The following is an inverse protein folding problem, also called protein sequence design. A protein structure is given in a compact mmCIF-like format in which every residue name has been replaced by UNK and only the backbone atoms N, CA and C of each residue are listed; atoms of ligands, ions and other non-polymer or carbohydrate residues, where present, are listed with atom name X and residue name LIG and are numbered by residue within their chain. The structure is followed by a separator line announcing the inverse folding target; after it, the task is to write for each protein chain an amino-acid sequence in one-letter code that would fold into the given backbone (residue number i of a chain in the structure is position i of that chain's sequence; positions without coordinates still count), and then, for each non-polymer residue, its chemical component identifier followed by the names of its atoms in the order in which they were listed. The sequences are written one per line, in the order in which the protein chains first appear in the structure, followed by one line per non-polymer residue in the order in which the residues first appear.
data_IF_623271152688
#
_entry.id   IF_623271152688
#
_cell.length_a   1.000
_cell.length_b   1.000
_cell.length_c   1.000
_cell.angle_alpha   90.00
_cell.angle_beta   90.00
_cell.angle_gamma   90.00
#
_symmetry.space_group_name_H-M   'P 1'
#
loop_
_entity.id
_entity.type
_entity.pdbx_description
1 polymer ?
#
# COMPACT_ATOMS: atom_id res chain seq x y z
N UNK A 1 -15.41 -10.28 10.60
CA UNK A 1 -14.42 -9.02 10.88
C UNK A 1 -13.92 -8.75 9.57
N UNK A 2 -13.76 -7.46 9.69
CA UNK A 2 -13.32 -7.13 8.33
C UNK A 2 -11.57 -7.15 8.35
N UNK A 3 -11.19 -7.79 7.09
CA UNK A 3 -9.76 -7.59 6.30
C UNK A 3 -9.05 -6.61 6.90
N UNK A 4 -7.64 -6.61 7.41
CA UNK A 4 -7.28 -5.51 7.77
C UNK A 4 -6.06 -5.59 6.31
N UNK A 5 -6.19 -4.52 5.86
CA UNK A 5 -4.94 -4.32 4.82
C UNK A 5 -4.11 -3.09 5.15
N UNK A 6 -2.79 -3.73 5.59
CA UNK A 6 -1.69 -3.39 5.54
C UNK A 6 -1.07 -2.53 4.61
N UNK A 7 -0.68 -1.27 4.90
CA UNK A 7 -0.07 -0.32 3.54
C UNK A 7 1.11 0.40 4.10
N UNK A 8 1.93 0.86 2.98
CA UNK A 8 2.71 1.84 3.52
C UNK A 8 3.36 2.72 2.12
N UNK A 9 3.54 4.30 2.62
CA UNK A 9 3.88 4.94 1.44
C UNK A 9 5.29 5.68 2.15
N UNK A 10 5.71 6.06 0.52
CA UNK A 10 7.33 6.52 0.47
C UNK A 10 7.10 7.76 -0.21
N UNK A 11 7.27 8.95 -0.21
CA UNK A 11 8.06 9.90 -0.84
C UNK A 11 9.33 9.98 -1.60
N UNK A 12 9.36 8.80 -2.24
CA UNK A 12 10.71 8.90 -3.16
C UNK A 12 11.46 10.25 -3.71
N UNK A 13 11.01 11.44 -3.88
CA UNK A 13 11.36 12.64 -4.35
C UNK A 13 10.45 13.66 -3.32
N UNK A 14 10.94 14.23 -2.22
CA UNK A 14 9.83 15.54 -1.89
C UNK A 14 11.23 16.35 -1.50
N UNK A 15 10.74 17.83 -2.15
CA UNK A 15 11.58 18.71 -1.31
C UNK A 15 11.46 19.28 0.27
N UNK A 16 12.30 20.36 0.83
CA UNK A 16 12.13 20.43 2.01
C UNK A 16 10.65 21.78 2.71
N UNK A 17 10.00 21.66 1.29
CA UNK A 17 8.78 22.88 1.68
C UNK A 17 7.95 22.39 1.80
N UNK A 18 7.85 20.77 1.11
CA UNK A 18 6.51 19.52 1.33
C UNK A 18 7.05 18.65 2.47
N UNK A 19 8.18 18.39 2.63
CA UNK A 19 8.39 17.83 3.96
C UNK A 19 7.98 19.00 5.29
N UNK A 20 8.29 20.01 4.84
CA UNK A 20 7.79 20.99 6.67
C UNK A 20 6.14 21.20 6.52
N UNK A 21 5.70 21.00 5.39
CA UNK A 21 4.31 21.09 4.91
C UNK A 21 3.85 19.80 5.63
N UNK A 22 4.02 18.53 5.13
CA UNK A 22 3.94 17.26 5.67
C UNK A 22 4.13 16.90 7.15
N UNK A 23 5.05 17.79 7.95
CA UNK A 23 5.01 17.67 9.35
C UNK A 23 4.49 18.70 9.88
N UNK A 24 3.57 19.56 9.60
CA UNK A 24 2.54 20.64 9.89
C UNK A 24 1.36 19.70 10.18
N UNK A 25 1.09 18.66 9.26
CA UNK A 25 -0.31 17.93 8.92
C UNK A 25 0.14 16.96 10.30
N UNK A 26 1.60 16.38 10.52
CA UNK A 26 1.51 14.85 11.30
C UNK A 26 1.23 15.48 12.45
N UNK A 27 1.50 16.94 12.90
CA UNK A 27 1.81 17.52 14.44
C UNK A 27 0.51 17.16 15.12
N UNK A 28 -1.04 17.65 13.85
CA UNK A 28 -2.30 17.24 14.68
C UNK A 28 -2.64 15.64 15.28
N UNK A 29 -1.47 14.53 14.76
CA UNK A 29 -1.80 13.64 15.10
C UNK A 29 -1.78 13.31 16.74
N UNK A 30 -2.55 12.75 17.04
CA UNK A 30 -2.53 12.21 18.52
C UNK A 30 -2.84 10.78 19.37
N UNK A 31 -1.76 10.02 19.54
CA UNK A 31 -1.37 8.40 19.28
C UNK A 31 -2.52 8.17 20.71
N UNK A 32 -3.73 7.54 19.73
CA UNK A 32 -4.62 6.43 21.05
C UNK A 32 -4.14 4.93 20.65
N UNK A 33 -3.96 4.38 21.66
CA UNK A 33 -3.99 2.87 21.94
C UNK A 33 -2.03 2.60 21.17
N UNK A 34 -1.47 3.03 20.78
CA UNK A 34 -0.45 3.10 19.73
C UNK A 34 -0.13 3.77 18.29
N UNK A 35 -1.34 3.30 18.26
CA UNK A 35 -1.67 4.01 16.51
C UNK A 35 -2.45 6.05 16.26
N UNK A 36 -2.23 6.02 15.64
CA UNK A 36 -2.95 7.58 15.01
C UNK A 36 -4.23 7.22 14.03
N UNK A 37 -5.47 8.08 14.26
CA UNK A 37 -6.55 7.68 13.70
C UNK A 37 -6.00 8.80 12.06
N UNK A 38 -6.60 8.29 11.09
CA UNK A 38 -5.89 8.82 9.73
C UNK A 38 -6.45 10.23 9.54
N UNK A 39 -7.80 9.97 9.48
CA UNK A 39 -8.48 11.84 9.66
C UNK A 39 -8.03 12.82 10.46
N UNK A 40 -7.28 12.27 11.34
CA UNK A 40 -6.88 13.30 11.97
C UNK A 40 -5.71 14.26 11.66
N UNK A 41 -5.45 14.01 10.36
CA UNK A 41 -4.20 14.77 9.78
C UNK A 41 -4.87 16.26 9.41
N UNK A 42 -6.24 16.31 9.09
CA UNK A 42 -7.13 17.82 8.76
C UNK A 42 -7.47 17.99 9.87
N UNK A 43 -7.39 17.22 10.90
CA UNK A 43 -7.94 18.55 12.30
C UNK A 43 -7.00 19.51 12.60
N UNK A 44 -6.78 20.40 11.88
CA UNK A 44 -5.76 21.79 11.96
C UNK A 44 -6.51 22.93 12.66
N UNK A 45 -7.95 22.83 13.36
CA UNK A 45 -8.42 24.06 13.95
C UNK A 45 -8.84 25.19 13.65
N UNK A 46 -8.50 24.89 11.61
CA UNK A 46 -8.27 26.13 11.03
C UNK A 46 -10.61 26.55 11.02
N UNK A 47 -10.70 27.53 10.79
CA UNK A 47 -12.22 27.68 9.75
C UNK A 47 -12.18 27.08 8.57
N UNK A 48 -13.14 26.27 8.58
CA UNK A 48 -13.40 25.37 7.49
C UNK A 48 -13.07 23.93 7.83
N UNK A 49 -11.68 23.56 8.40
CA UNK A 49 -11.64 22.32 8.61
C UNK A 49 -12.55 21.08 9.56
N UNK A 50 -12.68 19.64 9.37
CA UNK A 50 -13.32 19.03 9.85
C UNK A 50 -13.17 19.15 11.59
N UNK A 51 -13.80 18.57 11.96
CA UNK A 51 -13.46 18.38 13.78
C UNK A 51 -13.09 16.99 14.05
N UNK A 52 -12.36 16.94 14.88
CA UNK A 52 -12.05 15.62 15.15
C UNK A 52 -13.31 14.47 15.45
N UNK A 53 -14.83 14.64 15.85
CA UNK A 53 -15.52 14.00 15.90
C UNK A 53 -16.24 13.41 14.60
N UNK A 54 -16.06 14.97 13.43
CA UNK A 54 -16.49 14.72 11.56
C UNK A 54 -15.32 13.52 11.26
N UNK A 55 -14.57 13.79 11.52
CA UNK A 55 -13.10 12.67 10.82
C UNK A 55 -13.56 11.13 11.27
N UNK A 56 -14.31 10.98 12.69
CA UNK A 56 -14.28 9.82 12.92
C UNK A 56 -15.59 9.06 12.84
N UNK A 57 -16.42 10.16 11.66
CA UNK A 57 -17.74 9.31 11.26
C UNK A 57 -17.59 8.29 10.21
N UNK A 58 -18.08 7.21 9.78
CA UNK A 58 -18.41 6.04 9.12
C UNK A 58 -18.02 7.13 7.30
N UNK A 59 -19.42 7.47 7.49
CA UNK A 59 -19.49 8.54 6.33
C UNK A 59 -18.45 9.98 5.39
N UNK A 60 -17.98 10.21 6.48
CA UNK A 60 -16.35 11.19 6.45
C UNK A 60 -15.09 10.27 5.84
N UNK A 61 -15.33 9.20 6.85
CA UNK A 61 -13.96 8.21 6.36
C UNK A 61 -13.97 7.64 4.85
N UNK A 62 -15.06 7.31 4.72
CA UNK A 62 -15.65 6.64 3.47
C UNK A 62 -15.45 7.45 2.11
N UNK A 63 -16.02 8.30 2.25
CA UNK A 63 -16.12 10.00 1.20
C UNK A 63 -14.83 10.15 1.03
N UNK A 64 -13.92 10.33 2.39
CA UNK A 64 -12.66 11.01 2.20
C UNK A 64 -11.26 10.16 2.56
N UNK A 65 -11.22 9.20 2.74
CA UNK A 65 -10.15 8.64 2.68
C UNK A 65 -10.31 7.00 1.93
N UNK A 66 -11.51 6.68 2.18
CA UNK A 66 -11.41 5.14 1.33
C UNK A 66 -12.07 4.10 1.93
N UNK A 67 -11.15 3.47 2.82
CA UNK A 67 -11.96 2.48 3.60
C UNK A 67 -12.63 3.22 5.05
N UNK A 68 -13.41 1.88 5.35
CA UNK A 68 -14.17 2.14 6.28
C UNK A 68 -13.98 2.98 8.01
N UNK A 69 -12.41 2.40 8.55
CA UNK A 69 -11.39 3.07 8.90
C UNK A 69 -10.08 2.70 8.37
N UNK A 70 -8.91 3.37 9.01
CA UNK A 70 -7.99 3.79 9.07
C UNK A 70 -6.76 4.29 9.69
N UNK A 71 -5.97 3.46 10.00
CA UNK A 71 -4.93 4.21 11.43
C UNK A 71 -3.45 4.35 10.28
N UNK A 72 -2.38 5.26 10.79
CA UNK A 72 -1.50 5.28 11.36
C UNK A 72 -0.66 4.70 12.33
N UNK A 73 0.60 3.35 12.11
CA UNK A 73 1.06 3.07 12.95
C UNK A 73 2.14 4.04 13.20
N UNK A 74 3.20 4.50 12.69
CA UNK A 74 4.21 5.15 12.52
C UNK A 74 4.61 6.48 11.08
N UNK A 75 5.31 6.66 11.48
CA UNK A 75 5.42 7.96 10.05
C UNK A 75 6.68 8.70 10.48
N UNK A 76 7.43 9.59 9.41
CA UNK A 76 8.95 10.28 9.56
C UNK A 76 8.70 11.38 8.62
N UNK A 77 9.69 11.79 8.29
CA UNK A 77 9.83 13.22 7.20
C UNK A 77 9.20 12.69 5.62
N UNK A 78 9.36 11.36 5.39
CA UNK A 78 9.65 10.65 3.67
C UNK A 78 8.56 9.37 3.93
N UNK A 79 8.47 9.19 5.21
CA UNK A 79 7.03 7.98 4.86
C UNK A 79 6.38 8.09 5.65
N UNK A 80 5.09 7.34 5.61
CA UNK A 80 4.13 6.58 6.59
C UNK A 80 3.30 5.53 6.25
N UNK A 81 3.01 4.92 7.49
CA UNK A 81 2.55 3.32 7.33
C UNK A 81 1.56 3.05 7.86
N UNK A 82 0.37 2.28 7.93
CA UNK A 82 -0.74 1.79 8.57
C UNK A 82 -1.22 0.24 8.28
N UNK A 83 -2.45 0.83 8.73
CA UNK A 83 -3.50 -0.11 8.53
C UNK A 83 -4.90 -0.05 8.00
N UNK A 84 -5.81 -0.39 7.45
CA UNK A 84 -7.23 0.22 7.06
C UNK A 84 -7.87 -1.40 7.00
N UNK A 85 -9.41 -0.90 6.65
CA UNK A 85 -10.48 -2.10 5.98
C UNK A 85 -11.03 -2.36 5.18
N UNK A 86 -10.15 -3.52 4.34
CA UNK A 86 -10.77 -3.79 3.34
C UNK A 86 -10.02 -3.48 2.00
N UNK A 87 -9.38 -1.97 1.95
CA UNK A 87 -8.70 -1.83 0.99
C UNK A 87 -7.69 -0.47 1.08
N UNK A 88 -6.90 -0.33 0.53
CA UNK A 88 -5.78 0.70 1.07
C UNK A 88 -6.39 2.05 0.23
N UNK A 89 -5.63 3.15 1.60
CA UNK A 89 -6.45 4.17 1.70
C UNK A 89 -6.51 5.53 0.64
N UNK A 90 -6.50 5.20 -0.65
CA UNK A 90 -5.99 5.97 -2.05
C UNK A 90 -6.25 7.14 -1.49
N UNK A 91 -7.86 7.61 -1.60
CA UNK A 91 -8.33 8.75 -1.41
C UNK A 91 -7.67 9.80 -0.43
N UNK A 92 -7.43 8.91 0.47
CA UNK A 92 -6.98 9.92 1.61
C UNK A 92 -5.18 9.98 1.10
N UNK A 93 -4.81 8.86 0.40
CA UNK A 93 -3.40 9.46 -0.05
C UNK A 93 -3.44 10.59 -0.96
N UNK A 94 -4.27 10.13 -1.98
CA UNK A 94 -4.09 11.30 -2.85
C UNK A 94 -4.66 12.73 -2.87
N UNK A 95 -5.52 13.01 -1.35
CA UNK A 95 -5.69 14.51 -0.70
C UNK A 95 -4.54 14.95 0.33
N UNK A 96 -3.47 13.71 0.57
CA UNK A 96 -2.73 14.02 1.05
C UNK A 96 -1.79 14.58 -0.34
N UNK A 97 -1.31 14.15 -0.99
CA UNK A 97 -0.81 14.72 -2.15
C UNK A 97 -0.81 15.49 -3.22
N UNK A 98 -2.15 15.87 -3.07
CA UNK A 98 -2.69 17.09 -3.52
C UNK A 98 -2.27 18.42 -2.43
N UNK A 99 -2.09 18.75 -1.63
CA UNK A 99 -1.70 18.94 0.01
C UNK A 99 -0.19 19.38 -0.05
N UNK A 100 0.65 18.62 -0.99
CA UNK A 100 2.15 18.76 -1.01
C UNK A 100 2.46 18.76 -2.12
N UNK A 101 1.97 18.55 -3.36
CA UNK A 101 2.22 19.16 -4.59
C UNK A 101 2.04 20.33 -4.69
N UNK A 102 1.16 21.55 -3.77
CA UNK A 102 1.07 22.73 -3.81
C UNK A 102 2.81 23.52 -3.63
N UNK A 103 3.60 22.57 -2.78
CA UNK A 103 4.93 23.00 -2.20
C UNK A 103 5.56 22.13 -2.87
N UNK A 104 5.84 21.27 -3.74
CA UNK A 104 6.46 20.22 -4.73
C UNK A 104 5.51 19.62 -5.78
N UNK A 105 5.49 20.22 -7.32
CA UNK A 105 5.06 19.81 -8.07
C UNK A 105 5.39 18.66 -8.75
N UNK A 106 6.96 18.25 -8.16
CA UNK A 106 7.46 16.94 -8.94
C UNK A 106 7.71 15.66 -7.61
N UNK A 107 7.04 15.89 -6.77
CA UNK A 107 6.73 15.32 -5.55
C UNK A 107 6.81 13.98 -6.42
N UNK A 108 7.55 12.23 -6.17
CA UNK A 108 7.22 11.08 -6.35
C UNK A 108 6.75 10.40 -5.26
N UNK A 109 5.52 9.50 -5.22
CA UNK A 109 5.56 8.87 -4.39
C UNK A 109 5.15 7.37 -4.62
N UNK A 110 5.31 6.41 -3.67
CA UNK A 110 4.48 5.18 -3.83
C UNK A 110 4.04 4.47 -2.48
N UNK A 111 2.85 3.85 -2.50
CA UNK A 111 2.33 3.47 -1.78
C UNK A 111 2.24 1.74 -2.21
N UNK A 112 2.81 0.76 -1.10
CA UNK A 112 2.46 -1.11 -1.24
C UNK A 112 1.88 -1.52 -0.17
N UNK A 113 0.82 -2.47 -0.65
CA UNK A 113 -0.60 -2.82 0.64
C UNK A 113 -0.61 -4.27 0.22
N UNK A 114 -0.92 -5.01 1.16
CA UNK A 114 -1.39 -6.37 1.31
C UNK A 114 -2.15 -6.86 2.32
N UNK A 115 -3.11 -7.29 2.28
CA UNK A 115 -4.29 -7.80 3.05
C UNK A 115 -3.60 -8.56 4.49
N UNK A 116 -4.40 -9.20 5.24
CA UNK A 116 -3.88 -10.44 6.70
C UNK A 116 -3.73 -11.45 5.79
N UNK A 117 -4.51 -11.95 4.81
CA UNK A 117 -3.68 -13.17 4.16
C UNK A 117 -4.25 -12.89 2.84
N UNK A 118 -2.80 -12.47 2.25
CA UNK A 118 -3.21 -12.13 0.87
C UNK A 118 -3.62 -12.73 -0.60
N UNK A 119 -4.58 -12.42 -0.20
CA UNK A 119 -5.45 -12.63 -1.40
C UNK A 119 -5.54 -11.48 -2.38
N UNK A 120 -5.21 -10.66 -2.00
CA UNK A 120 -4.32 -9.37 -2.91
C UNK A 120 -3.24 -8.68 -2.11
N UNK A 121 -2.60 -8.42 -3.20
CA UNK A 121 -1.27 -7.47 -3.11
C UNK A 121 -1.16 -6.15 -3.94
N UNK A 122 -0.66 -4.81 -3.66
CA UNK A 122 -0.70 -3.91 -4.65
C UNK A 122 0.20 -2.87 -4.48
N UNK A 123 0.57 -2.00 -5.10
CA UNK A 123 1.01 -0.81 -5.38
C UNK A 123 0.51 0.21 -6.57
N UNK A 124 0.79 1.11 -6.17
CA UNK A 124 0.68 2.50 -7.11
C UNK A 124 1.92 3.40 -7.01
N UNK A 125 2.42 4.10 -8.08
CA UNK A 125 3.10 5.15 -8.31
C UNK A 125 2.61 6.57 -8.58
N UNK A 126 2.55 7.56 -7.94
CA UNK A 126 1.90 9.04 -8.45
C UNK A 126 3.29 9.95 -8.85
N UNK A 127 2.81 10.86 -9.78
CA UNK A 127 3.56 12.23 -9.58
C UNK A 127 2.89 13.57 -9.54
N UNK A 128 2.97 13.91 -8.51
CA UNK A 128 1.91 15.33 -7.95
C UNK A 128 1.23 13.95 -7.29
N UNK A 129 -0.05 14.27 -7.57
CA UNK A 129 -1.05 14.00 -6.89
C UNK A 129 -1.98 12.96 -8.19
N UNK A 130 -1.47 12.40 -9.53
CA UNK A 130 -1.77 11.81 -10.75
C UNK A 130 -1.43 10.82 -10.22
N UNK A 131 -2.08 9.60 -10.27
CA UNK A 131 -1.60 8.05 -10.62
C UNK A 131 -0.85 7.64 -11.62
N UNK A 132 0.44 7.52 -11.99
CA UNK A 132 0.73 6.75 -12.80
C UNK A 132 1.10 5.87 -13.19
N UNK A 133 1.19 5.03 -12.35
CA UNK A 133 1.36 3.29 -13.11
C UNK A 133 0.75 2.92 -11.60
N UNK A 134 0.26 1.50 -11.65
CA UNK A 134 0.31 0.48 -10.28
C UNK A 134 -0.09 -0.87 -10.90
N UNK A 135 -0.10 -1.83 -9.86
CA UNK A 135 -0.98 -3.03 -9.94
C UNK A 135 -1.13 -3.29 -8.85
N UNK A 136 -2.48 -4.23 -8.62
CA UNK A 136 -2.49 -5.02 -7.98
C UNK A 136 -3.46 -6.66 -8.16
N UNK A 137 -2.36 -7.69 -7.56
CA UNK A 137 -2.54 -9.17 -7.64
C UNK A 137 -3.08 -9.75 -6.73
N UNK A 138 -4.15 -10.68 -7.28
CA UNK A 138 -4.84 -11.79 -6.32
C UNK A 138 -4.50 -12.85 -6.38
N UNK A 139 -4.88 -13.76 -5.03
CA UNK A 139 -4.05 -15.05 -4.75
C UNK A 139 -3.26 -15.87 -5.92
N UNK A 140 -3.77 -15.70 -7.13
CA UNK A 140 -3.68 -16.73 -8.03
C UNK A 140 -2.32 -16.29 -8.69
N UNK A 141 -2.42 -14.91 -8.83
CA UNK A 141 -1.27 -14.68 -9.54
C UNK A 141 -0.01 -14.23 -8.39
N UNK A 142 -0.47 -14.38 -7.72
CA UNK A 142 0.65 -14.30 -6.27
C UNK A 142 1.49 -15.92 -6.16
N UNK A 143 0.16 -16.88 -6.14
CA UNK A 143 0.83 -18.19 -6.47
C UNK A 143 1.51 -18.73 -7.53
N UNK A 144 0.94 -18.13 -8.24
CA UNK A 144 1.76 -18.53 -10.10
C UNK A 144 3.13 -17.68 -9.87
N UNK A 145 3.30 -16.48 -9.43
CA UNK A 145 4.85 -15.87 -9.16
C UNK A 145 5.96 -16.49 -8.08
N UNK A 146 5.12 -17.12 -7.20
CA UNK A 146 5.75 -18.00 -6.03
C UNK A 146 6.48 -19.08 -7.00
N UNK A 147 5.30 -19.95 -7.32
CA UNK A 147 5.88 -21.21 -8.89
C UNK A 147 6.79 -21.05 -9.30
N UNK A 148 6.26 -19.92 -10.26
CA UNK A 148 7.67 -19.43 -11.05
C UNK A 148 9.14 -19.53 -10.68
N UNK A 149 9.01 -18.74 -9.50
CA UNK A 149 10.28 -18.98 -8.51
C UNK A 149 10.71 -20.05 -8.13
N UNK A 150 9.69 -20.67 -7.37
CA UNK A 150 9.85 -21.88 -7.07
C UNK A 150 9.33 -23.60 -7.12
N UNK A 151 9.61 -23.69 -8.55
CA UNK A 151 9.34 -24.87 -9.43
C UNK A 151 9.10 -25.95 -8.55
N UNK A 152 9.66 -26.46 -7.80
CA UNK A 152 9.95 -27.58 -6.73
C UNK A 152 8.22 -27.46 -6.05
N UNK A 153 7.91 -26.35 -5.36
CA UNK A 153 6.50 -26.03 -4.90
C UNK A 153 5.44 -26.73 -5.88
N UNK A 154 5.17 -26.08 -6.96
CA UNK A 154 4.18 -26.71 -7.61
C UNK A 154 3.73 -28.46 -7.66
N UNK A 155 4.96 -28.92 -7.82
CA UNK A 155 5.01 -30.38 -7.99
C UNK A 155 4.26 -30.86 -6.81
N UNK A 156 3.76 -30.83 -5.78
CA UNK A 156 2.62 -30.58 -4.73
C UNK A 156 1.46 -29.95 -4.80
N UNK A 157 1.49 -29.09 -5.69
CA UNK A 157 -0.18 -28.52 -6.08
C UNK A 157 -0.63 -29.40 -6.68
N UNK A 158 -2.17 -29.69 -6.55
CA UNK A 158 -3.24 -29.83 -7.66
C UNK A 158 -3.94 -28.70 -8.78
N UNK A 159 -3.31 -28.59 -9.67
CA UNK A 159 -3.66 -27.74 -10.33
C UNK A 159 -5.15 -28.04 -11.28
N UNK A 160 -6.17 -29.11 -10.97
CA UNK A 160 -7.32 -29.52 -10.99
C UNK A 160 -8.32 -29.03 -10.12
N UNK A 161 -8.05 -29.55 -8.62
CA UNK A 161 -9.18 -28.86 -7.77
C UNK A 161 -8.43 -27.33 -7.14
N UNK A 162 -7.62 -27.13 -7.42
CA UNK A 162 -7.16 -25.66 -7.11
C UNK A 162 -6.82 -26.08 -5.56
N UNK A 163 -5.72 -26.66 -5.19
CA UNK A 163 -5.61 -27.06 -3.85
C UNK A 163 -4.35 -27.78 -3.85
N UNK A 164 -3.55 -27.77 -2.27
CA UNK A 164 -2.18 -28.62 -2.29
C UNK A 164 -2.84 -29.97 -2.38
N UNK A 165 -2.19 -30.94 -2.62
CA UNK A 165 -2.56 -32.26 -2.69
C UNK A 165 -2.81 -33.43 -1.91
N UNK A 166 -3.81 -33.92 -1.86
CA UNK A 166 -4.33 -34.60 -0.74
C UNK A 166 -4.57 -36.14 -0.85
N UNK A 167 -4.44 -37.22 -0.38
CA UNK A 167 -4.53 -38.59 -0.43
C UNK A 167 -5.83 -39.02 -0.18
N UNK A 168 -5.56 -40.57 -0.52
CA UNK A 168 -7.20 -41.33 -0.92
C UNK A 168 -8.14 -40.86 0.30
N UNK A 169 -7.85 -40.34 1.47
CA UNK A 169 -9.07 -39.57 2.75
C UNK A 169 -9.51 -38.65 2.18
N UNK A 170 -8.67 -37.73 1.95
CA UNK A 170 -8.77 -36.14 1.91
C UNK A 170 -7.82 -35.27 2.56
N UNK A 171 -7.25 -35.70 2.97
CA UNK A 171 -6.31 -34.84 4.30
C UNK A 171 -4.95 -34.96 3.52
N UNK A 172 -4.33 -33.67 3.49
CA UNK A 172 -3.25 -33.01 2.97
C UNK A 172 -1.85 -33.93 3.03
N UNK A 173 -1.18 -34.43 1.93
CA UNK A 173 0.23 -34.83 1.92
C UNK A 173 1.12 -34.68 2.76
N UNK A 174 2.04 -35.42 3.36
CA UNK A 174 3.02 -34.85 4.79
C UNK A 174 4.11 -33.90 3.49
N UNK A 175 4.28 -34.32 2.37
CA UNK A 175 5.16 -33.47 1.40
C UNK A 175 4.54 -32.17 0.93
N UNK A 176 3.06 -32.44 0.78
CA UNK A 176 2.27 -31.71 0.31
C UNK A 176 2.10 -30.13 1.85
N UNK A 177 2.30 -30.69 3.12
CA UNK A 177 2.23 -29.91 3.77
C UNK A 177 3.46 -28.95 3.95
N UNK A 178 4.47 -29.64 3.91
CA UNK A 178 5.86 -29.61 3.84
C UNK A 178 6.41 -28.25 2.59
N UNK A 179 5.23 -28.72 1.39
CA UNK A 179 5.45 -27.81 0.34
C UNK A 179 4.25 -26.10 0.84
N UNK A 180 3.47 -26.51 1.28
CA UNK A 180 2.55 -25.38 1.93
C UNK A 180 3.67 -24.34 2.91
N UNK A 181 4.12 -24.95 3.88
CA UNK A 181 5.08 -24.32 4.74
C UNK A 181 6.04 -23.52 4.23
N UNK A 182 6.97 -24.10 2.92
CA UNK A 182 7.96 -23.27 2.25
C UNK A 182 7.18 -22.42 1.38
N UNK A 183 6.50 -22.55 0.75
CA UNK A 183 5.60 -21.69 0.15
C UNK A 183 5.64 -20.25 0.82
N UNK A 184 4.18 -19.98 1.80
CA UNK A 184 4.60 -18.98 3.17
C UNK A 184 5.80 -18.44 3.53
N UNK A 185 6.61 -19.17 3.77
CA UNK A 185 8.04 -18.62 3.65
C UNK A 185 8.41 -18.02 2.47
N UNK A 186 8.57 -18.04 1.57
CA UNK A 186 8.97 -17.22 0.29
C UNK A 186 7.87 -16.58 -0.16
N UNK A 187 6.72 -16.92 -0.08
CA UNK A 187 5.39 -16.34 -0.41
C UNK A 187 6.13 -14.48 -0.41
N UNK A 188 6.49 -14.15 1.00
CA UNK A 188 6.67 -12.57 1.39
C UNK A 188 7.34 -11.90 0.56
N UNK A 189 8.82 -12.65 0.64
CA UNK A 189 9.73 -12.40 -0.53
C UNK A 189 9.65 -11.93 -1.88
N UNK A 190 8.86 -12.91 -2.57
CA UNK A 190 8.34 -12.72 -3.78
C UNK A 190 7.43 -11.57 -4.21
N UNK A 191 6.52 -11.49 -2.95
CA UNK A 191 5.64 -10.19 -3.30
C UNK A 191 6.64 -8.80 -2.50
N UNK A 192 7.21 -8.96 -2.31
CA UNK A 192 8.14 -7.57 -1.75
C UNK A 192 9.07 -7.09 -3.30
N UNK A 193 9.84 -8.40 -4.03
CA UNK A 193 10.49 -8.44 -4.99
C UNK A 193 9.38 -7.59 -6.84
N UNK A 194 8.58 -8.44 -6.60
CA UNK A 194 7.48 -7.80 -7.55
C UNK A 194 7.13 -6.09 -7.38
N UNK A 195 6.42 -5.96 -6.09
CA UNK A 195 6.31 -4.37 -6.33
C UNK A 195 7.03 -3.78 -6.29
N UNK A 196 8.66 -4.15 -5.65
CA UNK A 196 9.86 -2.88 -5.75
C UNK A 196 10.20 -3.03 -6.90
N UNK A 197 10.12 -4.35 -8.05
CA UNK A 197 10.37 -4.21 -9.68
C UNK A 197 9.33 -2.84 -9.92
N UNK A 198 8.22 -3.26 -9.99
CA UNK A 198 7.44 -2.04 -10.81
C UNK A 198 7.56 -1.11 -10.06
N UNK A 199 7.32 -0.42 -8.97
CA UNK A 199 7.99 0.76 -8.28
C UNK A 199 8.87 0.99 -9.13
N UNK A 200 10.11 0.78 -8.82
CA UNK A 200 11.53 1.49 -9.42
C UNK A 200 11.35 1.20 -10.89
N UNK A 201 10.89 0.53 -11.81
CA UNK A 201 10.81 0.85 -13.09
C UNK A 201 9.79 2.32 -13.45
N UNK A 202 8.57 1.94 -12.54
CA UNK A 202 7.81 3.47 -12.68
C UNK A 202 8.64 4.41 -12.60
N UNK A 203 9.16 4.53 -11.39
CA UNK A 203 9.55 6.33 -11.20
C UNK A 203 11.40 6.04 -12.00
N UNK A 204 11.44 5.05 -12.40
CA UNK A 204 12.72 5.34 -13.55
C UNK A 204 11.90 5.83 -15.02
N UNK A 205 10.80 5.38 -15.31
CA UNK A 205 9.93 5.97 -16.32
C UNK A 205 9.54 7.52 -15.86
N UNK A 206 9.19 7.98 -15.27
CA UNK A 206 8.52 9.37 -14.80
C UNK A 206 9.85 9.77 -14.73
N UNK A 207 11.06 9.57 -14.34
CA UNK A 207 12.65 10.67 -14.12
C UNK A 207 12.57 11.22 -15.68
N UNK A 208 12.97 9.83 -16.25
CA UNK A 208 13.59 10.06 -17.77
C UNK A 208 12.51 10.74 -18.46
N UNK A 209 11.56 11.12 -18.41
CA UNK A 209 9.88 11.80 -19.34
C UNK A 209 10.06 13.13 -18.37
N UNK A 210 10.65 13.30 -17.41
CA UNK A 210 11.17 14.73 -16.82
C UNK A 210 12.91 15.75 -17.85
N UNK A 211 13.37 14.64 -17.56
CA UNK A 211 14.57 14.95 -18.32
C UNK A 211 14.36 15.00 -19.88
N UNK A 212 13.84 14.76 -21.02
CA UNK A 212 12.90 14.42 -22.17
C UNK A 212 12.38 16.11 -22.23
N UNK A 213 11.96 16.62 -21.48
CA UNK A 213 10.93 17.78 -21.63
C UNK A 213 11.93 19.15 -21.28
N UNK A 214 11.87 19.66 -22.52
CA UNK A 214 12.69 20.76 -22.25
C UNK A 214 12.10 22.12 -21.46
N UNK A 215 13.02 22.46 -20.56
CA UNK A 215 12.54 23.63 -19.43
C UNK A 215 11.72 24.92 -20.64
N UNK A 216 10.53 24.81 -20.03
CA UNK A 216 9.15 25.71 -20.66
C UNK A 216 9.69 27.17 -19.92
N UNK A 217 11.25 27.76 -20.69
CA UNK A 217 11.34 29.37 -20.27
C UNK A 217 9.97 30.33 -20.57
#
# INVERSE_FOLDING_TARGET
MANHVSFYVNFHEINDAAKARWKEMTQNLVKENYEYWFGDLWVDGKEGSPTKDEVRKYDWTTDHIGPKWCYIQDFDEDSFGGYSAWSAPEDGLVKILEELEKFDPNIITSITYDDEMPNFVGWYVYSGSEMEDGCEDDDEEIREAVFDQNPHLREHWDDANDEWQCDEDGDMTEEAYAAEDEYRDCMYEVINEMQATGIDDCIKFIKEAREEQPAQD
#
